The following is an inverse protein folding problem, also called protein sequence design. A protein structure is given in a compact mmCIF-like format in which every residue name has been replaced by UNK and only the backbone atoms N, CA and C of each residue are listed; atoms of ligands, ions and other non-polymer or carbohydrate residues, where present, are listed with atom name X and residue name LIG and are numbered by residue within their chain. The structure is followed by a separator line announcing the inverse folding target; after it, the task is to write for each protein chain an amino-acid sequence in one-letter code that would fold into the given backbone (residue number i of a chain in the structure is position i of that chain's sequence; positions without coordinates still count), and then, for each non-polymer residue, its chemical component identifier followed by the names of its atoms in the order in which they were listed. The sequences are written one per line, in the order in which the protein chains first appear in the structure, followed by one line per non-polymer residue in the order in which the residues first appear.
data_IF_003836676811
#
_entry.id   IF_003836676811
#
_cell.length_a   1.000
_cell.length_b   1.000
_cell.length_c   1.000
_cell.angle_alpha   90.00
_cell.angle_beta   90.00
_cell.angle_gamma   90.00
#
_symmetry.space_group_name_H-M   'P 1'
#
loop_
_entity.id
_entity.type
_entity.pdbx_description
1 polymer ?
#
# COMPACT_ATOMS: atom_id res chain seq x y z
N UNK A 1 -2.11 -15.18 20.07
CA UNK A 1 -1.07 -14.14 19.86
C UNK A 1 -1.15 -14.42 18.28
N UNK A 2 -1.26 -13.96 17.25
CA UNK A 2 -1.47 -14.00 15.92
C UNK A 2 -0.18 -14.49 15.44
N UNK A 3 0.00 -15.32 14.72
CA UNK A 3 1.34 -15.79 13.83
C UNK A 3 0.87 -15.14 12.79
N UNK A 4 1.61 -14.31 12.32
CA UNK A 4 1.78 -13.57 11.18
C UNK A 4 2.40 -14.70 9.93
N UNK A 5 1.79 -14.82 9.09
CA UNK A 5 2.16 -16.06 7.95
C UNK A 5 3.12 -15.26 6.73
N UNK A 6 4.00 -15.18 6.45
CA UNK A 6 4.63 -14.25 5.11
C UNK A 6 4.97 -14.75 3.88
N UNK A 7 4.77 -14.59 3.39
CA UNK A 7 5.24 -14.58 1.59
C UNK A 7 6.82 -14.28 1.37
N UNK A 8 7.42 -15.07 0.45
CA UNK A 8 8.10 -14.67 0.08
C UNK A 8 8.33 -14.41 -1.63
N UNK A 9 8.22 -12.89 -2.11
CA UNK A 9 8.98 -12.49 -3.14
C UNK A 9 10.10 -12.80 -3.90
N UNK A 10 10.37 -13.27 -4.89
CA UNK A 10 11.48 -14.23 -5.47
C UNK A 10 11.65 -13.20 -6.87
N UNK A 11 12.84 -12.81 -7.26
CA UNK A 11 12.94 -12.52 -8.54
C UNK A 11 12.81 -12.98 -9.77
N UNK A 12 12.19 -12.84 -10.73
CA UNK A 12 11.80 -14.03 -12.17
C UNK A 12 13.26 -14.27 -12.69
N UNK A 13 14.35 -13.72 -12.75
CA UNK A 13 15.13 -13.31 -13.65
C UNK A 13 16.56 -14.01 -12.59
N UNK A 14 16.84 -14.60 -11.43
CA UNK A 14 17.63 -15.16 -11.03
C UNK A 14 17.25 -15.85 -9.52
N UNK A 15 16.27 -15.69 -9.20
CA UNK A 15 15.70 -16.45 -8.33
C UNK A 15 16.00 -15.93 -6.80
N UNK A 16 16.28 -14.92 -6.44
CA UNK A 16 16.93 -14.15 -5.36
C UNK A 16 15.90 -13.33 -4.90
N UNK A 17 15.84 -13.90 -3.31
CA UNK A 17 15.16 -13.14 -2.35
C UNK A 17 14.69 -11.61 -2.51
N UNK A 18 13.83 -11.44 -3.01
CA UNK A 18 13.82 -9.86 -3.21
C UNK A 18 13.02 -9.15 -1.42
N UNK A 19 12.51 -9.23 -1.49
CA UNK A 19 11.84 -9.11 0.15
C UNK A 19 10.82 -10.34 0.57
N UNK A 20 9.85 -10.27 2.23
CA UNK A 20 9.24 -11.00 2.59
C UNK A 20 7.96 -9.85 3.18
N UNK A 21 7.08 -10.42 2.47
CA UNK A 21 5.65 -9.69 2.49
C UNK A 21 4.85 -10.59 3.44
N UNK A 22 3.90 -9.72 4.41
CA UNK A 22 3.04 -10.07 5.61
C UNK A 22 1.82 -10.38 4.63
N UNK A 23 1.44 -11.98 4.59
CA UNK A 23 0.44 -12.60 3.96
C UNK A 23 -1.22 -12.05 5.00
N UNK A 24 -1.75 -11.38 4.53
CA UNK A 24 -3.01 -10.55 4.81
C UNK A 24 -4.12 -11.89 4.46
N UNK A 25 -4.73 -12.08 5.53
CA UNK A 25 -5.68 -13.35 5.48
C UNK A 25 -7.39 -12.46 5.82
N UNK A 26 -8.20 -13.00 5.41
CA UNK A 26 -9.97 -12.65 5.48
C UNK A 26 -9.92 -11.39 5.95
N UNK A 27 -9.35 -11.28 7.00
CA UNK A 27 -10.03 -10.41 8.54
C UNK A 27 -9.61 -8.92 8.51
N UNK A 28 -8.44 -8.98 7.43
CA UNK A 28 -7.50 -7.90 7.20
C UNK A 28 -8.13 -7.11 6.36
N UNK A 29 -8.79 -7.93 5.07
CA UNK A 29 -9.19 -7.93 3.67
C UNK A 29 -10.98 -7.17 4.28
N UNK A 30 -11.42 -8.02 5.14
CA UNK A 30 -12.69 -7.11 5.42
C UNK A 30 -13.12 -5.89 5.82
N UNK A 31 -11.48 -5.82 7.30
CA UNK A 31 -11.39 -4.69 8.27
C UNK A 31 -11.02 -3.41 6.81
N UNK A 32 -10.44 -3.84 5.59
CA UNK A 32 -9.82 -2.70 4.17
C UNK A 32 -11.26 -2.29 3.92
N UNK A 33 -11.74 -3.27 3.29
CA UNK A 33 -12.95 -3.27 2.53
C UNK A 33 -13.98 -1.91 3.19
N UNK A 34 -14.48 -2.56 4.97
CA UNK A 34 -15.46 -1.62 5.71
C UNK A 34 -14.73 -0.08 5.95
N UNK A 35 -13.69 0.13 5.96
CA UNK A 35 -12.80 1.36 5.95
C UNK A 35 -12.73 1.99 4.80
N UNK A 36 -12.97 1.42 3.47
CA UNK A 36 -12.56 2.17 2.20
C UNK A 36 -14.24 2.32 1.67
N UNK A 37 -15.47 1.45 2.39
CA UNK A 37 -16.52 1.67 2.16
C UNK A 37 -17.12 3.16 3.34
N UNK A 38 -16.46 2.66 4.24
CA UNK A 38 -16.90 4.31 5.26
C UNK A 38 -16.33 5.25 4.98
N UNK A 39 -15.24 5.13 4.34
CA UNK A 39 -14.70 6.62 3.80
C UNK A 39 -15.48 7.42 2.50
N UNK A 40 -15.53 6.20 1.63
CA UNK A 40 -16.55 6.47 0.70
C UNK A 40 -17.85 7.27 0.99
N UNK A 41 -18.43 6.89 2.12
CA UNK A 41 -19.34 7.40 2.33
C UNK A 41 -19.98 8.72 3.05
N UNK A 42 -18.50 8.95 3.73
CA UNK A 42 -18.08 10.07 4.36
C UNK A 42 -16.97 10.63 3.45
N UNK A 43 -17.18 11.55 2.80
CA UNK A 43 -16.40 12.25 1.78
C UNK A 43 -15.52 13.33 2.73
N UNK A 44 -15.83 14.27 3.58
CA UNK A 44 -15.49 15.03 4.66
C UNK A 44 -14.06 14.71 5.16
N UNK A 45 -14.46 13.20 5.13
CA UNK A 45 -12.81 12.66 5.57
C UNK A 45 -11.59 12.39 4.97
N UNK A 46 -12.04 12.84 3.26
CA UNK A 46 -10.65 12.56 2.16
C UNK A 46 -9.84 13.92 2.75
N UNK A 47 -8.58 13.77 1.69
CA UNK A 47 -7.94 14.81 1.80
C UNK A 47 -8.50 15.84 0.68
N UNK A 48 -8.53 16.82 0.94
CA UNK A 48 -9.33 18.31 0.36
C UNK A 48 -8.28 17.81 -1.16
N UNK A 49 -9.00 18.41 -2.14
CA UNK A 49 -8.75 17.99 -3.44
C UNK A 49 -7.41 19.25 -4.03
N UNK A 50 -7.12 20.27 -3.50
CA UNK A 50 -6.36 21.39 -3.39
C UNK A 50 -4.77 20.35 -2.92
N UNK A 51 -5.01 19.08 -2.02
CA UNK A 51 -3.87 19.06 -1.23
C UNK A 51 -3.83 17.25 -2.24
N UNK A 52 -4.40 17.27 -2.94
CA UNK A 52 -4.88 15.52 -3.34
C UNK A 52 -3.62 15.81 -4.99
N UNK A 53 -3.50 17.00 -5.65
CA UNK A 53 -2.82 17.60 -6.66
C UNK A 53 -1.04 17.47 -6.34
N UNK A 54 -1.10 18.31 -5.00
CA UNK A 54 0.34 18.27 -4.13
C UNK A 54 1.11 16.87 -4.02
N UNK A 55 -0.01 15.81 -3.29
CA UNK A 55 0.78 14.50 -3.11
C UNK A 55 1.10 13.86 -4.49
N UNK A 56 0.69 13.74 -5.46
CA UNK A 56 0.99 12.88 -7.03
C UNK A 56 1.75 13.82 -7.60
N UNK A 57 1.89 15.28 -7.52
CA UNK A 57 3.33 15.67 -7.56
C UNK A 57 4.59 15.10 -6.83
N UNK A 58 4.69 15.03 -5.86
CA UNK A 58 5.68 14.90 -4.82
C UNK A 58 6.26 13.51 -4.98
N UNK A 59 4.89 12.65 -4.82
CA UNK A 59 5.46 11.28 -5.50
C UNK A 59 5.95 11.15 -7.04
N UNK A 60 6.05 11.78 -7.51
CA UNK A 60 6.55 11.33 -8.86
C UNK A 60 7.75 12.36 -9.41
N UNK A 61 8.33 12.85 -7.73
CA UNK A 61 10.14 13.00 -8.34
C UNK A 61 10.92 11.55 -8.16
N UNK A 62 10.75 10.90 -9.14
CA UNK A 62 12.38 9.73 -9.20
C UNK A 62 13.11 10.24 -8.62
N UNK A 63 13.99 9.99 -7.06
CA UNK A 63 15.51 9.39 -7.06
C UNK A 63 15.98 9.43 -8.45
N UNK A 64 16.06 10.67 -9.33
CA UNK A 64 17.04 10.95 -10.15
C UNK A 64 18.27 10.11 -10.17
N UNK A 65 18.61 9.18 -10.05
CA UNK A 65 20.26 8.30 -9.93
C UNK A 65 20.90 9.11 -9.93
N UNK A 66 21.98 9.42 -8.45
CA UNK A 66 23.10 9.69 -7.91
C UNK A 66 24.04 8.90 -8.62
N UNK A 67 24.55 9.20 -9.56
CA UNK A 67 26.05 8.63 -10.15
C UNK A 67 27.09 8.94 -9.34
#
# INVERSE_FOLDING_TARGET
MSNKKTLKVLSPYDQNLIEELPLMGENEVEKALKTAYGLFLDRSSWIPSHKKNRNLGKNQEPDAGKD
#
